data_IF_525000631600
#
_entry.id   IF_525000631600
#
_cell.length_a   1.000
_cell.length_b   1.000
_cell.length_c   1.000
_cell.angle_alpha   90.00
_cell.angle_beta   90.00
_cell.angle_gamma   90.00
#
_symmetry.space_group_name_H-M   'P 1'
#
loop_
_entity.id
_entity.type
_entity.pdbx_description
1 polymer ?
#
# COMPACT_ATOMS: atom_id res chain seq x y z
N UNK A 1 -8.43 -4.61 13.35
CA UNK A 1 -7.78 -4.83 11.63
C UNK A 1 -6.73 -5.01 11.63
N UNK A 2 -6.37 -5.97 10.40
CA UNK A 2 -4.75 -5.63 10.61
C UNK A 2 -4.36 -4.95 9.42
N UNK A 3 -3.25 -4.91 8.74
CA UNK A 3 -2.62 -4.13 7.68
C UNK A 3 -3.04 -4.92 6.23
N UNK A 4 -2.84 -6.74 6.48
CA UNK A 4 -3.37 -7.44 5.61
C UNK A 4 -4.95 -7.16 4.83
N UNK A 5 -5.71 -7.21 6.13
CA UNK A 5 -7.05 -6.82 5.83
C UNK A 5 -7.40 -5.66 5.46
N UNK A 6 -6.44 -4.21 5.30
CA UNK A 6 -6.78 -3.02 4.73
C UNK A 6 -6.14 -2.95 3.78
N UNK A 7 -4.97 -3.58 3.13
CA UNK A 7 -4.46 -4.11 2.05
C UNK A 7 -5.66 -4.86 0.87
N UNK A 8 -6.44 -5.82 1.31
CA UNK A 8 -7.40 -6.72 1.43
C UNK A 8 -8.52 -6.00 0.97
N UNK A 9 -9.40 -4.66 1.86
CA UNK A 9 -10.00 -4.17 1.71
C UNK A 9 -9.73 -2.87 0.72
N UNK A 10 -8.89 -2.34 0.26
CA UNK A 10 -8.28 -1.58 -0.66
C UNK A 10 -8.25 -2.51 -2.25
N UNK A 11 -8.12 -3.17 -2.23
CA UNK A 11 -8.01 -4.54 -3.57
C UNK A 11 -9.56 -4.36 -4.11
N UNK A 12 -10.53 -3.98 -3.20
CA UNK A 12 -12.04 -4.75 -2.95
C UNK A 12 -12.63 -3.10 -3.32
N UNK A 13 -12.06 -2.16 -3.10
CA UNK A 13 -12.87 -0.93 -3.24
C UNK A 13 -13.50 -0.56 -2.12
N UNK A 14 -12.91 -0.97 -0.80
CA UNK A 14 -13.78 -0.43 0.47
C UNK A 14 -12.83 -0.11 1.38
N UNK A 15 -13.03 0.87 2.28
CA UNK A 15 -12.59 1.69 2.99
C UNK A 15 -12.35 1.11 4.33
N UNK A 16 -10.78 0.79 4.55
CA UNK A 16 -10.57 0.41 5.71
C UNK A 16 -9.16 0.67 6.43
N UNK A 17 -9.06 0.86 7.92
CA UNK A 17 -7.83 1.21 8.90
C UNK A 17 -7.55 0.41 9.98
N UNK A 18 -5.97 0.22 9.87
CA UNK A 18 -5.24 0.23 10.94
C UNK A 18 -4.61 1.43 11.68
N UNK A 19 -4.08 0.86 12.86
CA UNK A 19 -2.90 2.01 13.33
C UNK A 19 -1.74 2.50 12.31
N UNK A 20 -1.32 1.76 11.12
CA UNK A 20 -0.33 1.97 10.70
C UNK A 20 -0.62 2.14 8.95
N UNK A 21 -1.70 1.40 8.81
CA UNK A 21 -2.31 1.67 7.45
C UNK A 21 -3.53 1.96 7.32
N UNK A 22 -4.07 2.42 6.32
CA UNK A 22 -5.37 2.92 5.64
C UNK A 22 -6.16 3.05 4.34
N UNK A 23 -6.80 2.92 3.74
CA UNK A 23 -7.40 3.06 2.46
C UNK A 23 -8.53 3.60 3.00
N UNK A 24 -9.34 4.18 1.72
CA UNK A 24 -10.33 4.85 1.43
C UNK A 24 -10.92 3.93 0.60
N UNK A 25 -10.87 3.09 0.34
CA UNK A 25 -10.96 1.84 -1.04
C UNK A 25 -10.59 2.16 -2.15
N UNK A 26 -9.86 3.78 -2.53
CA UNK A 26 -9.52 3.72 -3.77
C UNK A 26 -7.94 4.14 -3.77
N UNK A 27 -7.56 4.86 -2.46
CA UNK A 27 -6.09 5.15 -2.42
C UNK A 27 -5.60 4.11 -0.95
N UNK A 28 -4.06 3.85 -1.41
CA UNK A 28 -3.92 3.00 0.01
C UNK A 28 -2.64 4.15 0.63
N UNK A 29 -2.68 4.13 2.07
CA UNK A 29 -1.70 4.69 2.78
C UNK A 29 -1.28 4.31 3.93
N UNK A 30 0.31 4.33 4.02
CA UNK A 30 1.44 4.02 5.19
C UNK A 30 1.49 5.01 5.85
N UNK A 31 1.28 5.32 7.25
CA UNK A 31 0.38 6.21 8.08
C UNK A 31 0.00 7.71 6.87
N UNK A 32 0.64 8.68 6.82
CA UNK A 32 -0.07 10.12 6.34
C UNK A 32 0.21 9.59 4.28
N UNK A 33 1.95 8.36 4.40
CA UNK A 33 1.71 8.02 3.16
C UNK A 33 1.64 7.88 2.11
N UNK A 34 0.89 7.71 1.02
CA UNK A 34 0.60 7.30 -0.04
C UNK A 34 1.09 6.45 -0.31
N UNK A 35 1.03 4.81 -0.62
CA UNK A 35 1.77 3.88 -1.08
C UNK A 35 1.03 2.97 -2.32
N UNK A 36 -0.11 3.47 -2.70
CA UNK A 36 -0.86 2.65 -3.76
C UNK A 36 -2.19 3.70 -4.39
N UNK A 37 -2.55 3.75 -4.78
CA UNK A 37 -4.17 4.05 -5.73
C UNK A 37 -4.56 2.96 -6.71
N UNK A 38 -6.12 3.40 -7.19
CA UNK A 38 -6.54 2.73 -8.16
C UNK A 38 -7.26 1.11 -7.96
N UNK A 39 -7.40 0.89 -6.56
CA UNK A 39 -8.00 0.12 -6.12
C UNK A 39 -7.30 -0.90 -6.16
N UNK A 40 -6.30 -1.38 -6.27
CA UNK A 40 -5.18 -2.05 -5.95
C UNK A 40 -4.16 -2.61 -7.49
N UNK A 41 -4.90 -1.21 -8.56
CA UNK A 41 -4.01 -1.44 -9.81
C UNK A 41 -3.07 -1.36 -9.50
N UNK A 42 -1.98 -0.28 -8.44
CA UNK A 42 -0.92 0.55 -8.73
C UNK A 42 -0.24 0.65 -7.37
N UNK A 43 1.09 0.25 -7.22
CA UNK A 43 1.75 0.33 -5.74
C UNK A 43 3.14 1.08 -5.95
N UNK A 44 3.50 2.12 -5.36
CA UNK A 44 4.62 3.11 -4.91
C UNK A 44 5.65 2.91 -4.22
N UNK A 45 6.47 2.52 -5.19
CA UNK A 45 8.09 1.59 -4.60
C UNK A 45 8.87 2.21 -3.84
N UNK A 46 8.19 3.08 -1.94
CA UNK A 46 8.94 3.62 -1.75
C UNK A 46 9.97 2.75 -0.73
N UNK A 47 10.86 1.71 -1.51
CA UNK A 47 11.68 1.26 -0.91
C UNK A 47 13.16 0.97 -1.23
N UNK A 48 14.32 1.02 -0.18
CA UNK A 48 15.09 1.11 -0.66
C UNK A 48 16.02 0.81 -2.05
N UNK A 49 15.31 0.38 -2.37
CA UNK A 49 15.91 -0.18 -4.41
C UNK A 49 15.21 0.97 -5.04
N UNK A 50 13.71 1.23 -4.64
CA UNK A 50 13.18 2.03 -5.57
C UNK A 50 13.40 3.67 -5.67
N UNK A 51 14.49 4.17 -5.31
CA UNK A 51 15.04 5.45 -5.82
C UNK A 51 14.09 6.65 -4.51
N UNK A 52 13.02 6.01 -3.81
CA UNK A 52 12.15 6.85 -3.29
C UNK A 52 12.04 6.24 -1.79
N UNK A 53 12.69 5.89 -1.28
CA UNK A 53 13.05 5.39 0.24
C UNK A 53 12.18 6.07 1.39
N UNK A 54 11.14 5.69 1.92
CA UNK A 54 10.72 6.89 3.04
C UNK A 54 11.06 6.51 4.25
N UNK A 55 11.04 5.19 4.48
CA UNK A 55 11.66 4.44 5.95
C UNK A 55 11.34 3.06 5.64
N UNK A 56 12.12 2.04 6.83
CA UNK A 56 11.91 0.51 7.04
C UNK A 56 10.33 0.05 7.21
N UNK A 57 10.08 0.84 7.94
CA UNK A 57 8.39 0.21 8.23
C UNK A 57 7.36 0.53 6.75
N UNK A 58 7.76 2.25 6.26
CA UNK A 58 7.32 2.12 5.14
C UNK A 58 7.41 0.64 3.60
N UNK A 59 8.70 0.39 3.84
CA UNK A 59 9.42 -0.55 3.18
C UNK A 59 8.84 -2.22 2.77
N UNK A 60 8.25 -2.33 4.55
CA UNK A 60 7.56 -3.63 4.96
C UNK A 60 6.15 -3.41 4.66
N UNK A 61 5.61 -2.40 4.42
CA UNK A 61 4.26 -2.11 4.16
C UNK A 61 3.96 -2.11 2.72
N UNK A 62 4.74 -1.54 1.68
CA UNK A 62 5.05 -1.59 0.38
C UNK A 62 4.99 -3.14 -0.37
N UNK A 63 6.40 -3.98 0.71
CA UNK A 63 6.23 -5.58 0.42
C UNK A 63 5.03 -6.38 0.85
N UNK A 64 4.09 -5.99 1.74
CA UNK A 64 3.23 -6.68 2.22
C UNK A 64 2.14 -6.82 0.57
N UNK A 65 1.81 -5.04 0.31
CA UNK A 65 1.03 -4.68 -0.38
C UNK A 65 1.36 -5.45 -1.60
N UNK A 66 2.61 -5.69 -2.38
CA UNK A 66 2.84 -6.64 -3.17
C UNK A 66 2.37 -7.91 -3.29
N UNK A 67 2.43 -8.60 -2.01
CA UNK A 67 2.33 -9.96 -1.72
C UNK A 67 0.88 -10.19 -1.89
N UNK A 68 0.10 -8.96 -1.49
CA UNK A 68 -1.55 -9.34 -1.34
C UNK A 68 -1.74 -8.98 -2.58
N UNK A 69 -1.41 -7.66 -3.30
CA UNK A 69 -2.67 -7.15 -4.67
C UNK A 69 -1.74 -7.52 -5.92
N UNK A 70 -1.41 -8.42 -5.92
CA UNK A 70 -0.98 -9.81 -7.24
C UNK A 70 -1.03 -9.37 -8.44
N UNK A 71 -1.85 -8.43 -9.30
CA UNK A 71 -2.08 -7.46 -9.95
C UNK A 71 -1.72 -6.29 -10.31
N UNK A 72 -1.03 -5.65 -8.42
CA UNK A 72 -1.16 -4.16 -9.03
C UNK A 72 0.17 -4.04 -9.85
N UNK A 73 0.21 -3.19 -10.56
CA UNK A 73 1.84 -2.45 -11.04
C UNK A 73 2.60 -1.86 -10.00
N UNK A 74 3.58 -2.20 -9.91
CA UNK A 74 4.63 -1.57 -9.15
C UNK A 74 5.78 -0.76 -10.04
N UNK A 75 5.15 0.54 -9.55
CA UNK A 75 6.02 1.97 -9.77
C UNK A 75 6.65 2.84 -9.10
N UNK A 76 8.21 3.05 -9.84
CA UNK A 76 8.63 3.76 -8.94
C UNK A 76 8.44 5.46 -9.36
N UNK A 77 7.91 5.97 -8.06
CA UNK A 77 7.01 7.37 -8.02
C UNK A 77 8.18 8.71 -8.29
#
# INVERSE_FOLDING_TARGET
MTNENVIIAWTKGQAAKSLNMSTDGNDLFSYKLKIGTGGGSVIYNHTAGGGSFYSQTTSCHVGLAKSVALRAEVVNP
#
